data_IF_071501276341
#
_entry.id   IF_071501276341
#
_cell.length_a   1.000
_cell.length_b   1.000
_cell.length_c   1.000
_cell.angle_alpha   90.00
_cell.angle_beta   90.00
_cell.angle_gamma   90.00
#
_symmetry.space_group_name_H-M   'P 1'
#
loop_
_entity.id
_entity.type
_entity.pdbx_description
1 polymer ?
#
# COMPACT_ATOMS: atom_id res chain seq x y z
N UNK A 1 -7.99 -15.91 -10.23
CA UNK A 1 -6.34 -16.03 -9.94
C UNK A 1 -5.70 -17.35 -10.46
N UNK A 2 -5.24 -16.36 -11.84
CA UNK A 2 -4.74 -17.88 -12.50
C UNK A 2 -3.40 -17.30 -13.60
N UNK A 3 -3.57 -15.72 -13.88
CA UNK A 3 -2.80 -15.00 -14.67
C UNK A 3 -1.14 -14.58 -13.75
N UNK A 4 -1.31 -13.80 -12.43
CA UNK A 4 -0.24 -14.06 -12.07
C UNK A 4 0.81 -14.56 -11.91
N UNK A 5 0.35 -15.77 -11.68
CA UNK A 5 1.29 -16.91 -11.21
C UNK A 5 1.91 -17.73 -12.08
N UNK A 6 1.28 -17.52 -13.53
CA UNK A 6 1.65 -17.46 -14.75
C UNK A 6 2.75 -17.11 -15.50
N UNK A 7 2.61 -15.93 -15.30
CA UNK A 7 3.77 -14.69 -16.02
C UNK A 7 4.70 -14.95 -15.37
N UNK A 8 4.82 -14.95 -13.97
CA UNK A 8 5.88 -15.40 -13.22
C UNK A 8 6.94 -16.54 -13.48
N UNK A 9 5.89 -17.76 -13.52
CA UNK A 9 6.70 -18.80 -13.53
C UNK A 9 6.81 -18.82 -15.65
N UNK A 10 6.29 -18.13 -16.07
CA UNK A 10 7.19 -18.09 -17.37
C UNK A 10 8.37 -17.26 -17.97
N UNK A 11 8.79 -16.47 -16.83
CA UNK A 11 9.97 -15.68 -16.90
C UNK A 11 11.00 -16.47 -16.02
N UNK A 12 10.75 -17.51 -14.68
CA UNK A 12 11.61 -18.45 -14.53
C UNK A 12 12.28 -19.66 -15.39
N UNK A 13 10.96 -19.89 -16.49
CA UNK A 13 11.33 -21.32 -17.16
C UNK A 13 12.38 -20.59 -18.07
N UNK A 14 12.73 -19.33 -18.53
CA UNK A 14 13.86 -18.81 -19.31
C UNK A 14 15.07 -18.84 -19.03
N UNK A 15 15.07 -19.00 -17.32
CA UNK A 15 16.41 -19.11 -16.88
C UNK A 15 17.01 -20.09 -16.17
N UNK A 16 16.15 -20.96 -16.03
CA UNK A 16 16.28 -22.46 -15.81
C UNK A 16 16.81 -23.69 -16.47
N UNK A 17 16.55 -23.54 -17.61
CA UNK A 17 16.87 -24.24 -18.65
C UNK A 17 18.38 -24.08 -18.89
N UNK A 18 19.16 -23.54 -18.41
CA UNK A 18 20.57 -23.00 -18.06
C UNK A 18 21.46 -23.68 -17.28
N UNK A 19 20.62 -23.90 -16.04
CA UNK A 19 20.99 -24.70 -14.61
C UNK A 19 20.91 -26.08 -14.71
N UNK A 20 19.96 -26.41 -15.20
CA UNK A 20 19.99 -28.17 -14.93
C UNK A 20 20.86 -29.20 -15.73
N UNK A 21 21.51 -29.03 -15.98
CA UNK A 21 22.18 -29.70 -17.08
C UNK A 21 23.51 -30.13 -16.11
N UNK A 22 23.91 -29.58 -14.56
CA UNK A 22 24.70 -30.31 -14.07
C UNK A 22 24.74 -30.26 -12.46
N UNK A 23 24.17 -31.16 -12.02
CA UNK A 23 24.26 -32.12 -11.08
C UNK A 23 23.26 -33.34 -10.95
N UNK A 24 23.77 -34.55 -10.84
CA UNK A 24 23.21 -35.77 -10.68
C UNK A 24 24.39 -36.49 -9.90
N UNK A 25 24.05 -36.82 -8.26
CA UNK A 25 23.52 -37.85 -8.41
C UNK A 25 23.04 -37.91 -6.65
N UNK A 26 22.31 -38.58 -6.15
CA UNK A 26 21.99 -40.01 -6.02
C UNK A 26 20.81 -40.58 -4.53
N UNK A 27 20.80 -41.98 -4.91
CA UNK A 27 19.33 -42.44 -4.41
C UNK A 27 19.88 -43.45 -2.58
N UNK A 28 18.78 -43.05 -2.62
CA UNK A 28 18.62 -44.17 -0.77
C UNK A 28 17.54 -43.53 0.12
N UNK A 29 16.39 -44.94 0.23
CA UNK A 29 15.85 -45.09 1.55
C UNK A 29 15.91 -46.67 1.78
N UNK A 30 15.45 -47.51 2.56
CA UNK A 30 14.24 -46.94 3.57
C UNK A 30 14.77 -47.51 5.13
N UNK A 31 13.52 -46.85 5.89
CA UNK A 31 12.85 -47.57 6.65
C UNK A 31 13.52 -47.22 8.59
N UNK A 32 12.76 -47.14 9.19
CA UNK A 32 12.36 -47.80 10.90
C UNK A 32 11.39 -47.55 11.78
N UNK A 33 10.50 -48.17 11.67
CA UNK A 33 9.40 -47.71 12.56
C UNK A 33 9.71 -47.79 14.27
N UNK A 34 9.50 -47.14 15.02
CA UNK A 34 9.19 -47.39 16.54
C UNK A 34 8.04 -46.96 17.09
N UNK A 35 7.21 -48.24 17.96
CA UNK A 35 6.03 -47.95 18.78
C UNK A 35 6.73 -47.74 20.53
N UNK A 36 5.49 -46.72 20.82
CA UNK A 36 4.59 -46.06 22.19
C UNK A 36 5.58 -46.11 23.34
N UNK A 37 5.07 -45.65 24.59
CA UNK A 37 3.43 -45.58 25.11
C UNK A 37 2.98 -44.62 25.23
N UNK A 38 1.64 -44.13 25.30
CA UNK A 38 0.44 -43.44 25.88
C UNK A 38 0.88 -43.41 28.04
N UNK A 39 0.67 -42.08 28.08
CA UNK A 39 0.57 -42.14 29.80
C UNK A 39 -0.40 -41.43 29.60
N UNK A 40 -1.63 -42.60 29.85
CA UNK A 40 -3.08 -41.38 30.58
C UNK A 40 -3.36 -41.88 31.70
N UNK A 41 -3.98 -40.47 32.62
CA UNK A 41 -3.59 -40.62 34.08
C UNK A 41 -4.87 -39.23 34.52
N UNK A 42 -6.22 -40.02 34.33
CA UNK A 42 -6.93 -39.20 35.63
C UNK A 42 -7.34 -37.88 35.88
N UNK A 43 -9.01 -37.97 35.22
CA UNK A 43 -10.13 -37.56 35.99
C UNK A 43 -10.01 -36.74 37.20
N UNK A 44 -10.56 -35.50 37.83
CA UNK A 44 -11.33 -35.23 38.65
C UNK A 44 -12.11 -33.88 38.18
N UNK A 45 -13.98 -34.38 37.82
CA UNK A 45 -14.54 -32.66 37.94
C UNK A 45 -15.62 -32.67 39.47
N UNK A 46 -14.61 -30.91 39.97
CA UNK A 46 -15.46 -30.50 41.27
C UNK A 46 -16.56 -29.94 40.81
N UNK A 47 -18.17 -30.25 41.09
CA UNK A 47 -19.32 -29.65 41.58
C UNK A 47 -19.57 -28.20 41.14
N UNK A 48 -20.63 -28.75 40.23
CA UNK A 48 -22.28 -28.26 39.88
C UNK A 48 -22.68 -27.40 40.93
N UNK A 49 -23.09 -26.55 41.14
CA UNK A 49 -23.26 -25.63 41.97
C UNK A 49 -25.16 -24.94 41.59
N UNK A 50 -26.23 -25.47 41.81
CA UNK A 50 -27.43 -25.41 40.74
C UNK A 50 -28.24 -24.23 42.31
N UNK A 51 -28.37 -23.18 41.75
CA UNK A 51 -29.64 -21.81 42.33
C UNK A 51 -30.16 -21.50 41.37
N UNK A 52 -31.84 -22.53 41.20
CA UNK A 52 -33.05 -21.60 40.78
C UNK A 52 -33.22 -20.69 42.02
N UNK A 53 -33.77 -19.65 41.57
CA UNK A 53 -34.60 -19.44 42.32
C UNK A 53 -35.62 -17.94 41.47
N UNK A 54 -36.68 -18.68 41.31
CA UNK A 54 -38.33 -17.67 41.19
C UNK A 54 -38.41 -16.30 40.23
N UNK A 55 -39.19 -15.99 39.56
CA UNK A 55 -39.80 -15.10 39.35
C UNK A 55 -40.84 -14.31 39.77
N UNK A 56 -40.96 -13.28 40.04
CA UNK A 56 -42.37 -12.87 39.69
C UNK A 56 -42.58 -11.67 38.29
N UNK A 57 -43.49 -12.22 38.00
CA UNK A 57 -44.17 -11.70 36.82
C UNK A 57 -44.73 -9.69 37.56
N UNK A 58 -44.33 -8.85 36.96
CA UNK A 58 -44.53 -7.56 36.58
C UNK A 58 -45.13 -7.08 35.18
N UNK A 59 -47.10 -6.80 35.13
CA UNK A 59 -47.47 -6.53 34.17
C UNK A 59 -46.80 -5.18 33.72
N UNK A 60 -47.32 -5.15 32.22
CA UNK A 60 -47.45 -3.78 32.35
C UNK A 60 -47.30 -2.47 32.45
N UNK A 61 -46.59 -1.73 32.01
CA UNK A 61 -46.93 -0.32 31.70
C UNK A 61 -46.22 0.23 30.63
N UNK A 62 -47.68 0.53 29.34
CA UNK A 62 -48.08 1.54 28.77
C UNK A 62 -47.10 2.99 29.24
N UNK A 63 -47.04 3.63 28.67
CA UNK A 63 -47.02 4.98 28.27
C UNK A 63 -45.78 5.82 28.62
N UNK A 64 -45.07 5.55 27.51
CA UNK A 64 -43.63 7.10 27.32
C UNK A 64 -43.35 6.82 26.41
N UNK A 65 -44.54 7.52 25.14
CA UNK A 65 -44.60 7.74 23.85
C UNK A 65 -43.16 9.00 24.05
N UNK A 66 -42.01 8.61 23.34
CA UNK A 66 -40.99 9.01 22.68
C UNK A 66 -41.42 9.51 21.39
N UNK A 67 -42.00 10.06 21.16
CA UNK A 67 -42.49 10.88 19.50
C UNK A 67 -40.77 11.13 19.18
N UNK A 68 -40.19 10.83 18.64
CA UNK A 68 -39.01 11.03 17.99
C UNK A 68 -39.39 11.92 16.88
N UNK A 69 -39.23 13.35 17.21
CA UNK A 69 -39.26 14.34 16.48
C UNK A 69 -38.60 13.67 15.35
N UNK A 70 -39.18 14.16 14.05
CA UNK A 70 -38.27 13.66 13.09
C UNK A 70 -37.16 14.82 13.29
N UNK A 71 -36.12 13.74 12.84
CA UNK A 71 -34.54 14.77 12.90
C UNK A 71 -35.06 14.97 11.15
N UNK A 72 -34.94 16.51 11.40
CA UNK A 72 -35.13 17.28 9.82
C UNK A 72 -33.39 16.95 9.01
N UNK A 73 -33.60 16.10 8.43
CA UNK A 73 -32.47 15.73 7.49
C UNK A 73 -32.87 16.54 6.34
N UNK A 74 -32.14 17.69 6.93
CA UNK A 74 -31.36 18.72 5.77
C UNK A 74 -30.83 17.91 4.32
N UNK A 75 -31.60 17.65 3.52
CA UNK A 75 -31.37 16.79 2.50
C UNK A 75 -29.95 17.15 1.71
N UNK A 76 -28.94 16.65 1.87
CA UNK A 76 -27.37 17.14 1.53
C UNK A 76 -27.65 16.90 0.13
N UNK A 77 -28.22 17.26 -0.91
CA UNK A 77 -28.69 17.61 -2.30
C UNK A 77 -27.26 17.23 -2.93
N UNK A 78 -26.08 16.95 -3.15
CA UNK A 78 -25.40 16.07 -3.44
C UNK A 78 -24.12 15.47 -2.60
N UNK A 79 -24.96 14.32 -1.60
CA UNK A 79 -23.65 13.35 -0.84
C UNK A 79 -23.16 12.36 -1.85
N UNK A 80 -22.23 12.05 -1.54
CA UNK A 80 -21.37 11.14 -2.44
C UNK A 80 -21.93 9.58 -1.62
N UNK A 81 -22.40 8.65 -2.16
CA UNK A 81 -23.16 7.58 -1.84
C UNK A 81 -21.45 6.96 -1.61
N UNK A 82 -21.53 5.75 -0.17
CA UNK A 82 -20.54 4.75 -0.68
C UNK A 82 -21.78 3.49 -1.16
N UNK A 83 -20.34 3.00 -1.74
CA UNK A 83 -20.89 1.53 -2.24
C UNK A 83 -21.00 0.44 -1.40
N UNK A 84 -22.54 -0.56 -1.54
CA UNK A 84 -22.69 -1.48 -0.76
C UNK A 84 -21.47 -2.58 -0.54
N UNK A 85 -20.52 -2.71 -1.32
CA UNK A 85 -19.19 -3.62 -0.82
C UNK A 85 -18.31 -3.05 -1.72
N UNK A 86 -16.86 -3.75 -0.70
CA UNK A 86 -16.00 -3.34 -1.72
C UNK A 86 -15.08 -4.22 -2.66
N UNK A 87 -16.65 -5.18 -3.12
CA UNK A 87 -16.14 -6.55 -4.14
C UNK A 87 -16.53 -5.58 -5.12
N UNK A 88 -15.90 -6.20 -6.63
CA UNK A 88 -16.41 -6.29 -7.77
C UNK A 88 -16.19 -7.65 -8.54
N UNK A 89 -17.33 -8.09 -8.60
CA UNK A 89 -17.76 -9.28 -9.10
C UNK A 89 -17.57 -9.80 -10.20
N UNK A 90 -16.66 -10.48 -11.12
CA UNK A 90 -16.30 -10.83 -12.14
C UNK A 90 -16.56 -12.55 -12.59
N UNK A 91 -18.01 -12.33 -12.82
CA UNK A 91 -18.64 -14.09 -13.01
C UNK A 91 -18.42 -14.69 -10.69
N UNK A 92 -17.96 -15.91 -11.29
CA UNK A 92 -17.26 -16.50 -9.75
C UNK A 92 -16.29 -16.29 -9.15
N UNK A 93 -15.24 -14.75 -9.45
CA UNK A 93 -14.14 -14.30 -8.78
C UNK A 93 -14.74 -12.80 -7.88
N UNK A 94 -14.82 -12.70 -6.88
CA UNK A 94 -14.98 -11.56 -6.02
C UNK A 94 -13.55 -11.15 -6.31
N UNK A 95 -13.41 -9.93 -6.80
CA UNK A 95 -12.45 -9.19 -6.79
C UNK A 95 -12.51 -8.00 -6.39
N UNK A 96 -11.36 -7.74 -4.52
CA UNK A 96 -11.71 -6.46 -3.92
C UNK A 96 -10.78 -5.43 -4.72
N UNK A 97 -12.03 -4.14 -4.78
CA UNK A 97 -11.88 -2.70 -5.66
C UNK A 97 -10.48 -2.77 -5.18
N UNK A 98 -10.21 -2.61 -3.78
CA UNK A 98 -9.47 -1.96 -3.29
C UNK A 98 -7.59 -2.19 -3.71
N UNK A 99 -7.72 -3.68 -3.70
CA UNK A 99 -6.56 -4.63 -4.00
C UNK A 99 -6.45 -4.48 -5.51
N UNK A 100 -7.30 -4.50 -6.64
CA UNK A 100 -7.15 -3.72 -7.90
C UNK A 100 -6.54 -2.52 -8.40
N UNK A 101 -7.39 -1.41 -7.48
CA UNK A 101 -6.61 -0.22 -7.35
C UNK A 101 -5.69 0.00 -7.12
N UNK A 102 -5.09 -0.34 -6.00
CA UNK A 102 -4.07 -0.14 -5.87
C UNK A 102 -2.76 -0.88 -6.94
N UNK A 103 -3.32 -2.22 -7.89
CA UNK A 103 -2.75 -2.69 -8.69
C UNK A 103 -2.53 -2.04 -9.98
N UNK A 104 -3.32 -1.26 -10.27
CA UNK A 104 -3.81 0.09 -11.16
C UNK A 104 -2.38 0.69 -10.89
N UNK A 105 -2.73 1.83 -9.67
CA UNK A 105 -1.46 2.20 -9.12
C UNK A 105 0.07 1.84 -9.15
N UNK A 106 0.37 0.75 -9.13
CA UNK A 106 1.17 0.33 -9.31
C UNK A 106 2.02 0.17 -10.69
N UNK A 107 0.90 -0.49 -11.52
CA UNK A 107 0.92 -0.33 -12.98
C UNK A 107 1.36 1.32 -14.15
N UNK A 108 0.31 1.80 -13.13
CA UNK A 108 0.93 3.53 -14.01
C UNK A 108 1.81 4.09 -13.60
N UNK A 109 2.09 4.00 -12.28
CA UNK A 109 3.08 4.87 -11.52
C UNK A 109 4.30 3.93 -12.11
N UNK A 110 4.28 2.75 -12.21
CA UNK A 110 5.71 2.22 -12.65
C UNK A 110 5.81 2.86 -13.98
N UNK A 111 5.18 2.22 -14.85
CA UNK A 111 5.01 3.13 -16.39
C UNK A 111 5.57 4.48 -16.70
N UNK A 112 5.03 5.58 -15.94
CA UNK A 112 5.68 6.89 -15.51
C UNK A 112 7.29 6.97 -15.10
N UNK A 113 7.60 6.19 -13.87
CA UNK A 113 8.76 6.12 -13.73
C UNK A 113 9.64 5.37 -14.57
N UNK A 114 9.52 4.98 -15.25
CA UNK A 114 9.95 3.91 -16.26
C UNK A 114 10.12 4.88 -17.69
N UNK A 115 9.54 5.45 -17.88
CA UNK A 115 9.10 6.20 -18.87
C UNK A 115 9.97 7.43 -18.72
N UNK A 116 10.54 8.03 -17.67
CA UNK A 116 11.39 9.42 -17.12
C UNK A 116 12.41 8.69 -16.72
N UNK A 117 12.53 7.49 -16.40
CA UNK A 117 14.30 6.86 -16.49
C UNK A 117 14.68 6.13 -17.69
N UNK A 118 13.97 6.57 -18.63
CA UNK A 118 14.48 6.55 -20.22
C UNK A 118 15.01 7.58 -20.58
N UNK A 119 14.13 8.27 -20.40
CA UNK A 119 13.96 9.92 -20.97
C UNK A 119 15.45 10.81 -20.47
N UNK A 120 15.89 9.76 -19.40
CA UNK A 120 17.49 10.34 -19.18
C UNK A 120 18.35 9.93 -19.28
N UNK A 121 18.14 8.69 -20.37
CA UNK A 121 19.34 7.99 -20.62
C UNK A 121 19.92 6.36 -20.04
N UNK A 122 19.04 6.19 -19.08
CA UNK A 122 18.97 4.65 -18.58
C UNK A 122 18.55 3.66 -18.93
N UNK A 123 18.83 2.19 -19.09
CA UNK A 123 18.40 1.51 -19.75
C UNK A 123 17.15 1.01 -18.61
N UNK A 124 16.01 0.17 -19.92
CA UNK A 124 14.98 0.04 -19.35
C UNK A 124 14.86 -1.00 -18.70
N UNK A 125 15.54 -2.11 -19.09
CA UNK A 125 15.35 -3.59 -18.29
C UNK A 125 16.14 -3.53 -16.80
N UNK A 126 16.93 -2.42 -16.63
CA UNK A 126 17.37 -2.02 -15.19
C UNK A 126 16.20 -1.89 -14.25
N UNK A 127 15.03 -1.20 -15.17
CA UNK A 127 14.13 -0.24 -14.59
C UNK A 127 13.22 -1.30 -14.28
N UNK A 128 13.16 -2.55 -15.17
CA UNK A 128 12.27 -3.45 -14.70
C UNK A 128 12.39 -4.51 -14.01
N UNK A 129 14.06 -4.88 -13.67
CA UNK A 129 14.31 -5.48 -12.87
C UNK A 129 13.94 -4.77 -11.77
N UNK A 130 13.90 -4.02 -11.47
CA UNK A 130 13.97 -3.01 -10.11
C UNK A 130 12.11 -3.13 -9.55
N UNK A 131 11.26 -2.83 -10.31
CA UNK A 131 10.61 -2.71 -10.01
C UNK A 131 9.62 -3.56 -9.27
N UNK A 132 9.82 -5.24 -9.98
CA UNK A 132 10.06 -6.21 -9.74
C UNK A 132 10.13 -6.20 -7.64
N UNK A 133 11.14 -6.57 -7.67
CA UNK A 133 12.52 -6.40 -6.24
C UNK A 133 11.82 -4.94 -5.42
N UNK A 134 11.41 -4.04 -5.90
CA UNK A 134 10.73 -3.13 -5.34
C UNK A 134 9.01 -3.63 -4.50
N UNK A 135 8.52 -4.40 -5.47
CA UNK A 135 7.34 -4.71 -5.65
C UNK A 135 7.50 -5.46 -3.81
N UNK A 136 8.01 -6.23 -4.52
CA UNK A 136 8.58 -7.71 -3.36
C UNK A 136 9.09 -7.21 -2.22
N UNK A 137 10.01 -6.37 -2.14
CA UNK A 137 10.28 -5.95 -1.05
C UNK A 137 9.48 -4.75 -0.04
N UNK A 138 8.56 -4.48 -0.99
CA UNK A 138 7.41 -3.98 0.06
C UNK A 138 6.16 -4.89 0.85
N UNK A 139 5.70 -6.11 -0.24
CA UNK A 139 5.05 -7.13 0.12
C UNK A 139 5.79 -7.73 1.44
N UNK A 140 7.06 -8.09 1.58
CA UNK A 140 8.26 -8.79 2.31
C UNK A 140 8.02 -8.09 3.89
N UNK A 141 8.25 -6.60 3.57
CA UNK A 141 8.60 -5.36 4.49
C UNK A 141 7.12 -5.48 4.94
N UNK A 142 5.93 -4.98 4.78
CA UNK A 142 4.89 -5.35 5.16
C UNK A 142 4.19 -6.40 6.05
N UNK A 143 4.55 -7.57 5.76
CA UNK A 143 4.50 -8.45 6.87
C UNK A 143 5.49 -8.94 7.65
N UNK A 144 6.69 -8.45 7.48
CA UNK A 144 7.67 -8.41 8.14
C UNK A 144 7.31 -7.53 9.66
N UNK A 145 7.08 -6.19 9.26
CA UNK A 145 6.96 -5.34 10.49
C UNK A 145 5.46 -5.79 11.01
N UNK A 146 4.31 -5.97 10.25
CA UNK A 146 2.99 -6.63 11.11
C UNK A 146 3.20 -7.34 11.99
N UNK A 147 4.26 -8.60 12.09
CA UNK A 147 4.60 -9.82 12.89
C UNK A 147 5.73 -9.22 13.54
N UNK A 148 6.31 -8.05 13.85
CA UNK A 148 6.81 -7.95 14.98
C UNK A 148 6.05 -5.83 15.83
N UNK A 149 5.17 -6.13 15.40
CA UNK A 149 4.42 -5.16 15.93
C UNK A 149 2.97 -5.51 16.57
N UNK A 150 2.58 -6.77 16.29
CA UNK A 150 1.22 -7.21 16.41
C UNK A 150 0.66 -8.69 16.31
N UNK A 151 1.64 -9.48 16.38
CA UNK A 151 0.79 -10.61 16.01
C UNK A 151 1.54 -11.84 17.41
N UNK A 152 0.17 -11.97 17.29
CA UNK A 152 0.19 -13.14 18.84
C UNK A 152 0.67 -14.45 17.99
N UNK A 153 1.93 -14.88 18.52
CA UNK A 153 2.78 -16.19 17.56
C UNK A 153 2.33 -17.33 17.51
N UNK A 154 1.19 -17.21 18.31
CA UNK A 154 0.78 -18.62 19.69
C UNK A 154 -0.85 -19.13 18.28
N UNK A 155 -1.36 -18.98 17.71
CA UNK A 155 -2.69 -19.44 17.27
C UNK A 155 -2.00 -20.01 15.41
N UNK A 156 -0.79 -19.93 15.17
CA UNK A 156 -0.51 -20.04 13.35
C UNK A 156 1.03 -20.97 12.93
N UNK A 157 1.65 -20.66 13.68
CA UNK A 157 3.19 -21.40 13.78
C UNK A 157 3.51 -20.67 12.29
N UNK A 158 4.82 -21.25 12.03
CA UNK A 158 5.75 -19.97 10.82
C UNK A 158 4.61 -20.64 9.40
N UNK A 159 3.72 -21.60 9.27
CA UNK A 159 2.82 -21.05 8.65
C UNK A 159 1.17 -19.76 8.36
N UNK A 160 1.09 -19.87 9.66
CA UNK A 160 0.37 -18.46 9.91
C UNK A 160 1.13 -17.39 9.27
N UNK A 161 2.78 -16.94 9.60
CA UNK A 161 3.25 -16.11 9.35
C UNK A 161 3.64 -16.16 7.96
N UNK A 162 3.12 -16.92 7.19
CA UNK A 162 3.54 -16.52 5.07
C UNK A 162 1.84 -15.88 4.93
N UNK A 163 0.85 -16.23 5.72
CA UNK A 163 -0.49 -16.18 4.77
C UNK A 163 -0.95 -14.14 5.39
N UNK A 164 -0.23 -14.10 3.97
CA UNK A 164 -0.51 -12.61 3.16
C UNK A 164 -2.10 -12.16 2.62
N UNK A 165 -2.55 -12.95 2.72
CA UNK A 165 -4.15 -13.47 2.07
C UNK A 165 -4.82 -12.76 3.22
N UNK A 166 -4.42 -13.48 4.18
CA UNK A 166 -5.23 -13.78 5.42
C UNK A 166 -5.57 -12.02 5.98
N UNK A 167 -4.97 -11.26 5.12
CA UNK A 167 -4.36 -9.93 5.88
C UNK A 167 -2.97 -9.66 6.88
N UNK A 168 -3.05 -8.50 7.53
CA UNK A 168 -1.78 -8.25 8.20
C UNK A 168 -0.56 -8.02 7.69
N UNK A 169 -1.03 -6.64 6.90
CA UNK A 169 0.40 -5.83 5.84
C UNK A 169 0.13 -4.61 6.51
N UNK A 170 1.12 -4.41 6.85
CA UNK A 170 1.48 -3.13 7.61
C UNK A 170 2.27 -2.28 6.66
N UNK A 171 1.80 -0.88 6.25
CA UNK A 171 2.05 0.51 5.25
C UNK A 171 3.29 0.77 5.31
N UNK A 172 3.94 0.72 6.79
CA UNK A 172 5.17 1.16 7.67
C UNK A 172 6.01 0.35 6.96
N UNK A 173 6.19 -0.84 7.12
CA UNK A 173 6.75 -2.30 6.29
C UNK A 173 6.64 -2.32 4.75
N UNK A 174 5.94 -2.24 4.32
CA UNK A 174 5.36 -1.29 2.98
C UNK A 174 6.74 -0.46 2.18
N UNK A 175 6.67 0.42 3.02
CA UNK A 175 7.42 1.65 2.97
C UNK A 175 8.61 1.43 3.32
N UNK A 176 9.06 0.78 4.24
CA UNK A 176 10.43 0.37 4.79
C UNK A 176 11.04 -0.72 3.52
N UNK A 177 10.50 -1.46 3.07
CA UNK A 177 10.89 -2.82 2.49
C UNK A 177 10.85 -1.94 0.74
N UNK A 178 10.16 -1.35 0.44
CA UNK A 178 10.43 -0.63 -1.04
C UNK A 178 11.60 0.30 -1.15
N UNK A 179 11.47 1.46 -0.03
CA UNK A 179 12.89 1.82 0.09
C UNK A 179 13.91 0.81 0.04
N UNK A 180 14.48 0.05 0.98
CA UNK A 180 15.28 -0.82 1.01
C UNK A 180 15.84 -1.47 0.34
N UNK A 181 14.89 -1.82 -1.09
CA UNK A 181 14.88 -2.89 -1.88
C UNK A 181 15.39 -1.55 -3.11
N UNK A 182 14.98 -0.10 -3.19
CA UNK A 182 15.35 0.48 -4.58
C UNK A 182 16.76 0.83 -3.63
N UNK A 183 17.58 0.94 -2.65
CA UNK A 183 18.46 1.73 -2.15
C UNK A 183 19.81 0.73 -2.52
N UNK A 184 19.48 -0.54 -1.61
CA UNK A 184 20.24 -1.89 -2.14
C UNK A 184 20.57 -1.96 -3.80
N UNK A 185 19.32 -2.05 -4.58
CA UNK A 185 19.66 -2.78 -5.95
C UNK A 185 19.97 -1.58 -6.64
N UNK A 186 19.85 -0.32 -6.57
CA UNK A 186 20.63 0.76 -6.89
C UNK A 186 22.14 0.80 -6.50
N UNK A 187 22.82 0.64 -5.24
CA UNK A 187 23.78 0.30 -4.91
C UNK A 187 24.59 -0.87 -5.98
N UNK A 188 23.77 -2.05 -5.25
CA UNK A 188 24.40 -3.16 -6.55
C UNK A 188 24.58 -3.34 -7.74
N UNK A 189 23.33 -2.37 -8.24
CA UNK A 189 23.41 -1.98 -10.21
C UNK A 189 23.92 -0.62 -10.71
N UNK A 190 24.87 -0.03 -9.05
CA UNK A 190 25.65 1.17 -9.42
C UNK A 190 25.23 1.89 -10.37
N UNK A 191 23.33 2.32 -9.59
CA UNK A 191 22.89 3.50 -10.72
C UNK A 191 22.70 4.80 -9.67
N UNK A 192 22.65 5.47 -10.00
CA UNK A 192 22.13 6.91 -9.35
C UNK A 192 21.01 6.81 -8.75
N UNK A 193 21.11 6.84 -7.25
CA UNK A 193 19.71 6.05 -6.72
C UNK A 193 18.78 7.65 -6.53
N UNK A 194 19.35 8.52 -6.51
CA UNK A 194 18.76 10.19 -6.36
C UNK A 194 17.91 10.19 -7.53
N UNK A 195 18.64 10.01 -8.91
CA UNK A 195 18.21 9.80 -9.93
C UNK A 195 16.83 8.80 -10.67
N UNK A 196 16.91 7.59 -9.55
CA UNK A 196 15.88 6.70 -9.71
C UNK A 196 15.08 7.54 -8.40
N UNK A 197 14.83 7.89 -7.63
CA UNK A 197 13.86 8.01 -6.29
C UNK A 197 13.45 9.07 -7.30
N UNK A 198 13.62 10.72 -8.07
CA UNK A 198 13.33 11.58 -8.78
C UNK A 198 11.98 11.36 -9.73
N UNK A 199 12.80 9.84 -10.01
CA UNK A 199 11.75 9.28 -11.82
C UNK A 199 10.67 8.77 -10.79
N UNK A 200 10.76 8.35 -9.75
CA UNK A 200 9.93 7.49 -8.84
C UNK A 200 8.86 8.29 -8.05
N UNK A 201 9.08 9.87 -7.72
CA UNK A 201 8.51 10.67 -6.96
C UNK A 201 6.52 11.16 -7.75
N UNK A 202 6.93 11.22 -9.36
CA UNK A 202 5.27 11.98 -9.82
C UNK A 202 4.27 10.20 -10.20
N UNK A 203 5.09 8.73 -10.10
CA UNK A 203 4.53 7.93 -10.44
C UNK A 203 4.03 7.48 -8.89
N UNK A 204 4.69 7.58 -7.67
CA UNK A 204 4.16 7.75 -6.46
C UNK A 204 2.94 8.33 -6.07
N UNK A 205 2.85 9.77 -6.59
CA UNK A 205 1.84 10.87 -6.26
C UNK A 205 0.40 10.13 -7.31
N UNK A 206 0.83 9.79 -8.37
CA UNK A 206 0.17 8.77 -9.55
C UNK A 206 -0.58 7.91 -8.68
N UNK A 207 0.11 7.13 -8.49
CA UNK A 207 -0.48 5.81 -7.51
C UNK A 207 -1.39 5.95 -6.26
N UNK A 208 -0.68 7.21 -5.34
CA UNK A 208 -1.91 7.24 -4.33
C UNK A 208 -2.50 8.11 -4.85
N UNK A 209 -2.73 8.77 -5.42
CA UNK A 209 -4.29 9.41 -6.09
C UNK A 209 -5.12 8.58 -6.49
N UNK A 210 -4.96 6.91 -7.08
CA UNK A 210 -5.66 6.39 -7.57
C UNK A 210 -6.22 5.26 -6.59
N UNK A 211 -4.73 5.07 -5.61
CA UNK A 211 -5.34 3.89 -4.20
C UNK A 211 -6.47 4.74 -3.46
N UNK A 212 -5.92 6.06 -3.30
CA UNK A 212 -7.55 6.76 -2.28
C UNK A 212 -8.74 6.08 -2.89
N UNK A 213 -9.16 5.77 -4.05
CA UNK A 213 -10.31 5.49 -4.36
C UNK A 213 -10.80 4.09 -3.96
N UNK A 214 -9.52 3.52 -3.21
CA UNK A 214 -9.57 2.06 -2.91
C UNK A 214 -10.94 1.92 -1.07
N UNK A 215 -9.69 2.98 -0.41
CA UNK A 215 -10.31 3.82 1.05
C UNK A 215 -12.02 4.16 0.66
N UNK A 216 -12.87 4.34 -0.73
CA UNK A 216 -14.06 4.72 -0.24
C UNK A 216 -14.67 3.34 -1.14
N UNK A 217 -14.30 2.74 -1.59
CA UNK A 217 -15.00 1.16 -1.51
C UNK A 217 -15.03 0.09 -0.78
N UNK A 218 -13.83 0.63 0.42
CA UNK A 218 -13.80 0.00 1.82
C UNK A 218 -14.56 1.31 2.96
N UNK A 219 -14.94 1.72 2.65
CA UNK A 219 -15.63 2.73 3.75
C UNK A 219 -15.01 3.18 4.68
N UNK A 220 -13.89 3.27 4.80
CA UNK A 220 -12.90 3.60 5.97
C UNK A 220 -11.98 5.24 5.52
N UNK A 221 -11.17 5.05 6.67
CA UNK A 221 -9.97 6.06 6.48
C UNK A 221 -10.89 7.63 6.48
N UNK A 222 -11.96 7.94 6.49
CA UNK A 222 -13.00 9.02 6.69
C UNK A 222 -12.34 9.84 7.35
N UNK A 223 -12.93 11.05 7.29
CA UNK A 223 -13.27 12.39 8.46
C UNK A 223 -14.17 12.04 9.06
N UNK A 224 -14.53 13.68 10.06
CA UNK A 224 -15.23 13.62 11.13
C UNK A 224 -16.46 13.69 10.39
N UNK A 225 -17.48 14.08 11.13
CA UNK A 225 -19.31 14.23 10.65
C UNK A 225 -19.09 15.36 10.06
N UNK A 226 -19.70 16.05 9.00
CA UNK A 226 -19.99 16.82 8.26
C UNK A 226 -21.54 16.97 7.33
N UNK A 227 -22.11 18.39 7.30
CA UNK A 227 -23.01 18.60 6.41
C UNK A 227 -23.28 19.12 5.23
N UNK A 228 -21.68 19.30 4.99
CA UNK A 228 -21.51 19.69 3.46
C UNK A 228 -22.06 19.20 2.51
N UNK A 229 -22.25 19.98 1.42
CA UNK A 229 -22.95 19.37 0.27
C UNK A 229 -22.08 18.17 -0.78
N UNK A 230 -20.94 18.09 -0.09
CA UNK A 230 -20.40 16.53 -1.08
C UNK A 230 -19.76 15.67 -0.30
N UNK A 231 -20.75 15.43 1.36
CA UNK A 231 -20.36 14.58 2.57
C UNK A 231 -20.36 13.52 1.93
N UNK A 232 -19.77 12.16 2.39
CA UNK A 232 -19.53 10.73 2.58
C UNK A 232 -20.62 10.64 3.13
N UNK A 233 -21.39 9.37 2.84
CA UNK A 233 -22.57 8.75 3.28
C UNK A 233 -21.46 7.48 3.41
N UNK A 234 -21.37 7.13 4.75
CA UNK A 234 -21.01 6.02 5.49
C UNK A 234 -22.01 4.71 5.67
N UNK A 235 -21.95 3.73 6.02
CA UNK A 235 -22.32 2.68 6.23
C UNK A 235 -22.28 2.25 7.97
N UNK A 236 -23.66 2.55 8.59
CA UNK A 236 -23.72 1.74 9.93
C UNK A 236 -22.68 0.81 10.70
N UNK A 237 -22.28 -0.07 10.11
CA UNK A 237 -21.42 -1.40 10.00
C UNK A 237 -20.05 -0.62 10.23
N UNK A 238 -19.70 0.46 9.09
CA UNK A 238 -18.04 1.30 9.44
C UNK A 238 -18.12 1.90 9.89
N UNK A 239 -19.11 2.36 10.92
CA UNK A 239 -18.77 3.65 11.75
C UNK A 239 -18.09 3.69 13.23
N UNK A 240 -17.22 4.48 13.68
CA UNK A 240 -16.90 4.34 15.01
C UNK A 240 -18.38 4.60 15.57
N UNK A 241 -17.91 3.87 17.53
CA UNK A 241 -19.36 4.00 18.16
C UNK A 241 -20.04 5.43 18.41
N UNK A 242 -18.46 5.86 18.46
CA UNK A 242 -19.12 7.61 19.27
C UNK A 242 -19.80 8.45 17.85
N UNK A 243 -19.47 7.69 16.38
CA UNK A 243 -20.31 8.66 15.54
C UNK A 243 -21.70 7.86 14.81
N UNK A 244 -22.29 6.83 15.27
CA UNK A 244 -23.02 5.41 14.88
C UNK A 244 -24.31 6.29 14.20
N UNK A 245 -24.94 7.34 15.10
CA UNK A 245 -25.97 8.40 14.99
C UNK A 245 -25.75 8.91 13.48
N UNK A 246 -24.61 9.53 12.91
CA UNK A 246 -23.97 10.13 11.87
C UNK A 246 -23.90 9.59 10.33
N UNK A 247 -24.89 10.22 9.76
CA UNK A 247 -25.10 9.46 8.44
C UNK A 247 -23.98 9.87 7.45
N UNK A 248 -23.18 11.02 7.57
CA UNK A 248 -22.57 11.86 6.83
C UNK A 248 -21.20 12.44 7.02
N UNK A 249 -20.10 12.50 6.05
CA UNK A 249 -18.55 12.29 6.80
C UNK A 249 -17.91 13.28 5.82
N UNK A 250 -16.51 14.22 5.92
CA UNK A 250 -15.58 14.51 5.50
C UNK A 250 -14.93 13.42 3.96
N UNK A 251 -15.16 13.25 2.76
CA UNK A 251 -14.73 12.68 2.03
C UNK A 251 -12.96 12.79 2.08
N UNK A 252 -12.03 12.61 2.98
CA UNK A 252 -11.06 12.20 3.07
C UNK A 252 -10.16 11.61 1.62
N UNK A 253 -11.27 10.67 1.15
CA UNK A 253 -10.56 10.11 0.19
C UNK A 253 -10.22 10.85 -1.19
N UNK A 254 -11.45 11.81 -1.11
CA UNK A 254 -11.18 12.50 -2.33
C UNK A 254 -10.64 13.96 -2.39
N UNK A 255 -10.42 14.10 -0.96
CA UNK A 255 -9.39 15.21 -0.57
C UNK A 255 -7.83 15.07 -0.90
N UNK A 256 -7.56 14.14 -0.14
CA UNK A 256 -6.36 13.15 -0.57
C UNK A 256 -6.02 13.21 -1.72
N UNK A 257 -6.97 12.38 -2.69
CA UNK A 257 -6.59 12.34 -4.58
C UNK A 257 -6.74 13.44 -4.89
N UNK A 258 -7.43 14.61 -4.94
CA UNK A 258 -7.24 15.87 -5.14
C UNK A 258 -6.19 16.48 -4.82
N UNK A 259 -5.52 16.25 -3.53
CA UNK A 259 -4.46 16.77 -3.57
C UNK A 259 -3.07 16.17 -3.72
N UNK A 260 -3.23 14.61 -3.88
CA UNK A 260 -2.19 14.47 -4.74
C UNK A 260 -2.05 14.66 -6.12
N UNK A 261 -3.26 14.80 -6.64
CA UNK A 261 -3.34 15.32 -7.95
C UNK A 261 -2.75 16.70 -8.09
N UNK A 262 -3.13 17.93 -7.37
CA UNK A 262 -2.46 19.04 -7.06
C UNK A 262 -0.90 19.16 -7.12
N UNK A 263 -0.51 18.49 -6.00
CA UNK A 263 0.70 18.13 -5.85
C UNK A 263 1.62 17.68 -6.96
N UNK A 264 1.34 16.70 -8.05
CA UNK A 264 2.03 16.61 -8.88
C UNK A 264 1.47 17.12 -9.99
N UNK A 265 0.74 18.54 -10.26
CA UNK A 265 0.76 19.13 -11.01
C UNK A 265 1.60 20.03 -10.65
N UNK A 266 1.99 20.54 -9.39
CA UNK A 266 3.03 21.39 -8.91
C UNK A 266 4.70 20.83 -8.65
N UNK A 267 5.12 19.70 -8.72
CA UNK A 267 5.89 19.38 -9.18
C UNK A 267 6.33 19.13 -10.33
N UNK A 268 5.23 18.94 -11.59
CA UNK A 268 5.42 18.65 -12.74
C UNK A 268 5.95 20.14 -13.33
N UNK A 269 5.21 20.99 -13.35
CA UNK A 269 5.22 22.72 -13.55
C UNK A 269 6.36 23.21 -12.68
N UNK A 270 6.77 22.78 -11.40
CA UNK A 270 8.12 23.39 -11.09
C UNK A 270 9.44 22.84 -11.73
N UNK A 271 9.30 21.58 -11.81
CA UNK A 271 10.47 20.86 -12.77
C UNK A 271 10.86 21.45 -14.31
N UNK A 272 9.52 21.98 -15.14
CA UNK A 272 9.64 22.31 -16.00
C UNK A 272 10.08 24.16 -16.01
N UNK A 273 9.68 24.67 -15.06
CA UNK A 273 10.11 26.37 -14.83
C UNK A 273 11.16 26.24 -14.14
N UNK A 274 11.90 25.35 -13.11
CA UNK A 274 13.26 25.99 -12.82
C UNK A 274 14.16 24.68 -12.97
N UNK A 275 15.58 24.68 -13.15
CA UNK A 275 16.02 23.65 -12.93
C UNK A 275 16.45 22.75 -12.18
N UNK A 276 15.59 21.76 -11.42
CA UNK A 276 16.12 20.65 -10.63
C UNK A 276 17.87 20.45 -10.97
N UNK A 277 17.64 20.05 -9.47
CA UNK A 277 19.35 19.22 -9.05
C UNK A 277 18.84 17.72 -9.29
N UNK A 278 19.79 16.90 -8.81
CA UNK A 278 19.79 15.55 -8.70
C UNK A 278 18.96 15.45 -6.85
N UNK A 279 17.96 14.88 -6.74
CA UNK A 279 17.13 14.64 -5.55
C UNK A 279 15.92 15.56 -5.26
N UNK A 280 15.66 17.00 -5.77
CA UNK A 280 14.84 18.10 -5.62
C UNK A 280 13.60 17.55 -5.81
N UNK A 281 13.15 16.30 -6.85
CA UNK A 281 12.37 16.07 -7.23
C UNK A 281 11.51 14.99 -5.95
N UNK A 282 12.43 14.58 -5.53
CA UNK A 282 12.25 13.82 -4.68
C UNK A 282 11.72 14.35 -3.23
N UNK A 283 12.41 15.70 -2.96
CA UNK A 283 12.81 16.27 -1.75
C UNK A 283 11.42 17.19 -1.75
N UNK A 284 10.87 17.69 -2.76
CA UNK A 284 9.66 18.42 -3.11
C UNK A 284 8.32 17.53 -2.80
N UNK A 285 8.26 16.57 -3.76
CA UNK A 285 7.64 15.51 -3.27
C UNK A 285 7.01 14.99 -1.92
N UNK A 286 8.27 14.60 -1.38
CA UNK A 286 8.29 14.28 0.64
C UNK A 286 7.19 15.56 1.29
N UNK A 287 8.30 16.52 1.12
CA UNK A 287 7.76 17.85 1.81
C UNK A 287 6.53 17.88 1.68
N UNK A 288 5.90 18.28 0.14
CA UNK A 288 4.36 18.66 -0.28
C UNK A 288 3.74 17.53 0.31
N UNK A 289 4.08 16.45 -0.01
CA UNK A 289 3.37 15.08 0.91
C UNK A 289 2.66 15.03 1.98
N UNK A 290 4.04 14.97 2.84
CA UNK A 290 4.15 15.16 4.22
C UNK A 290 2.94 16.78 5.06
N UNK A 291 3.20 17.68 3.94
CA UNK A 291 2.45 19.09 4.19
C UNK A 291 1.08 18.60 4.29
N UNK A 292 0.42 17.92 3.53
CA UNK A 292 -0.80 17.87 3.15
C UNK A 292 -1.13 16.75 4.30
N UNK A 293 -0.40 15.42 4.24
CA UNK A 293 -0.74 14.89 5.33
C UNK A 293 -0.90 15.12 6.87
N UNK A 294 -0.06 16.03 7.36
CA UNK A 294 -0.02 16.84 8.19
C UNK A 294 -1.51 17.41 8.30
N UNK A 295 -2.42 18.45 7.80
CA UNK A 295 -3.53 18.83 7.75
C UNK A 295 -4.65 17.15 8.02
N UNK A 296 -4.80 16.81 7.03
CA UNK A 296 -5.70 15.40 6.32
C UNK A 296 -5.52 14.49 8.09
N UNK A 297 -4.28 14.60 8.52
CA UNK A 297 -4.52 13.28 9.78
C UNK A 297 -5.15 13.91 11.14
N UNK A 298 -5.47 15.51 11.20
CA UNK A 298 -6.40 15.97 12.13
C UNK A 298 -7.72 15.56 11.45
N UNK A 299 -8.20 15.82 10.29
CA UNK A 299 -9.63 15.17 10.04
C UNK A 299 -9.90 14.14 10.20
N UNK A 300 -9.09 12.97 10.30
CA UNK A 300 -9.27 11.76 10.78
C UNK A 300 -10.60 11.37 12.20
N UNK A 301 -11.19 10.21 11.84
CA UNK A 301 -11.71 9.77 12.85
C UNK A 301 -11.04 8.12 13.67
N UNK A 302 -10.21 7.54 12.53
CA UNK A 302 -10.12 6.96 12.95
C UNK A 302 -8.40 6.70 14.45
N UNK A 303 -9.15 5.97 15.25
CA UNK A 303 -8.33 5.79 17.07
C UNK A 303 -6.46 5.64 16.11
N UNK A 304 -5.72 6.87 17.22
CA UNK A 304 -4.92 6.84 16.75
C UNK A 304 -3.59 7.40 17.87
N UNK A 305 -2.39 6.59 17.97
CA UNK A 305 -1.71 6.67 19.41
C UNK A 305 -1.52 8.53 19.00
N UNK A 306 -1.86 9.55 20.10
CA UNK A 306 -1.54 10.67 20.57
C UNK A 306 -0.60 11.21 21.15
N UNK A 307 0.31 12.40 20.59
CA UNK A 307 1.53 12.53 21.80
C UNK A 307 1.62 13.91 21.89
N UNK A 308 1.45 15.03 22.98
CA UNK A 308 1.32 16.38 23.34
C UNK A 308 0.09 16.83 22.64
N UNK A 309 -1.30 15.68 22.39
CA UNK A 309 -2.50 15.77 21.77
C UNK A 309 -2.63 16.01 20.50
N UNK A 310 -1.83 15.66 19.73
CA UNK A 310 -1.64 15.55 18.57
C UNK A 310 -1.32 14.01 17.89
N UNK A 311 -1.74 13.41 16.81
CA UNK A 311 -1.59 12.17 16.20
C UNK A 311 0.20 12.16 15.90
N UNK A 312 0.54 11.20 16.23
CA UNK A 312 2.06 10.95 15.73
C UNK A 312 2.38 10.63 14.47
N UNK A 313 1.77 10.61 13.61
CA UNK A 313 1.45 10.68 12.15
C UNK A 313 1.54 12.10 11.87
N UNK A 314 0.98 13.03 12.70
CA UNK A 314 1.08 14.36 12.26
C UNK A 314 2.65 15.10 13.00
N UNK A 315 3.13 14.30 14.24
CA UNK A 315 4.27 14.89 14.39
C UNK A 315 5.35 14.53 13.41
N UNK A 316 5.41 13.32 12.87
CA UNK A 316 6.45 12.51 11.77
C UNK A 316 6.24 13.62 10.59
N UNK A 317 4.78 13.85 10.30
CA UNK A 317 4.91 14.53 8.60
C UNK A 317 5.23 15.74 9.07
N UNK A 318 5.25 16.63 10.34
CA UNK A 318 5.95 18.04 10.13
C UNK A 318 7.45 18.19 10.46
N UNK A 319 8.01 16.98 10.49
CA UNK A 319 9.40 16.52 11.29
C UNK A 319 9.92 16.49 9.88
N UNK A 320 9.49 15.71 8.97
CA UNK A 320 9.55 14.51 7.33
C UNK A 320 9.55 16.27 6.70
N UNK A 321 8.50 17.33 6.54
CA UNK A 321 8.00 18.36 5.80
C UNK A 321 9.68 19.40 5.96
N UNK A 322 9.89 19.63 7.18
CA UNK A 322 10.61 20.45 7.84
C UNK A 322 11.65 19.87 6.90
N UNK A 323 12.13 18.36 7.37
CA UNK A 323 13.80 18.25 7.12
C UNK A 323 14.10 17.99 5.28
N UNK A 324 12.55 17.74 4.76
CA UNK A 324 12.89 17.37 3.25
C UNK A 324 12.92 18.86 2.46
N UNK A 325 12.26 19.80 3.06
CA UNK A 325 11.40 21.10 2.62
C UNK A 325 13.76 21.82 2.86
N UNK A 326 14.37 21.74 4.24
CA UNK A 326 15.55 22.08 3.94
C UNK A 326 16.26 21.17 3.14
N UNK A 327 16.02 20.20 2.42
CA UNK A 327 16.76 19.34 1.87
C UNK A 327 16.84 19.90 0.78
N UNK A 328 15.29 20.03 -0.25
CA UNK A 328 15.40 20.99 -1.42
C UNK A 328 16.16 21.85 -1.36
N UNK A 329 16.18 23.05 -0.58
CA UNK A 329 17.00 23.87 -0.62
C UNK A 329 18.60 23.73 -0.74
N UNK A 330 18.88 23.10 -0.13
CA UNK A 330 20.17 22.41 0.08
C UNK A 330 20.74 21.91 -0.90
N UNK A 331 20.13 21.01 -1.77
CA UNK A 331 20.39 20.48 -3.08
C UNK A 331 20.52 21.64 -4.10
N UNK A 332 19.06 22.31 -4.02
CA UNK A 332 19.48 23.78 -5.16
C UNK A 332 21.01 24.58 -5.11
N UNK A 333 21.21 24.94 -3.75
CA UNK A 333 22.20 25.31 -3.69
C UNK A 333 23.67 24.70 -3.86
N UNK A 334 23.80 23.60 -3.86
CA UNK A 334 24.93 22.41 -3.78
C UNK A 334 24.76 20.90 -4.43
N UNK A 335 23.62 20.92 -5.10
CA UNK A 335 23.23 19.36 -5.52
C UNK A 335 24.23 19.68 -7.26
N UNK A 336 24.60 17.88 -7.25
CA UNK A 336 24.74 18.24 -8.42
C UNK A 336 23.72 18.19 -9.91
N UNK A 337 23.94 18.55 -10.97
CA UNK A 337 23.31 18.82 -11.91
C UNK A 337 23.06 17.50 -12.76
N UNK A 338 21.97 17.11 -13.37
CA UNK A 338 21.31 16.06 -13.70
C UNK A 338 22.64 15.65 -14.91
N UNK A 339 23.19 14.42 -14.94
CA UNK A 339 23.79 14.18 -16.26
C UNK A 339 22.81 13.22 -16.76
N UNK A 340 23.50 13.04 -18.03
CA UNK A 340 22.59 11.77 -18.79
C UNK A 340 23.32 10.75 -18.81
N UNK A 341 22.36 9.84 -18.29
CA UNK A 341 22.69 8.43 -17.92
C UNK A 341 23.88 7.51 -19.32
N UNK A 342 24.06 6.65 -18.55
CA UNK A 342 25.43 5.70 -19.04
C UNK A 342 24.87 5.44 -20.46
N UNK A 343 25.11 5.85 -21.76
CA UNK A 343 24.22 5.70 -23.02
C UNK A 343 24.41 4.28 -23.06
N UNK A 344 22.69 3.74 -22.92
CA UNK A 344 22.63 2.19 -23.51
C UNK A 344 23.28 2.11 -24.73
N UNK A 345 24.49 1.10 -24.20
CA UNK A 345 25.30 1.01 -25.95
C UNK A 345 24.30 0.59 -26.90
N UNK A 346 24.60 1.63 -28.12
CA UNK A 346 23.89 1.30 -29.04
C UNK A 346 24.00 0.26 -29.76
N UNK A 347 23.49 -1.21 -29.73
CA UNK A 347 23.90 -2.01 -30.52
C UNK A 347 24.04 -1.37 -32.08
N UNK A 348 25.59 -1.77 -32.43
CA UNK A 348 26.24 -1.64 -33.88
C UNK A 348 24.81 -1.95 -34.74
N UNK A 349 23.88 -1.41 -35.20
CA UNK A 349 23.61 -1.79 -36.39
C UNK A 349 24.30 -2.34 -37.77
N UNK A 350 24.11 -3.64 -37.34
CA UNK A 350 25.07 -5.04 -38.02
C UNK A 350 24.77 -4.46 -39.73
N UNK A 351 25.88 -4.20 -40.26
CA UNK A 351 26.12 -3.96 -41.11
C UNK A 351 25.69 -4.93 -42.15
N UNK A 352 24.60 -5.13 -43.18
CA UNK A 352 24.15 -5.69 -43.84
C UNK A 352 25.42 -6.18 -45.14
N UNK A 353 25.54 -6.81 -44.49
CA UNK A 353 26.87 -7.50 -45.85
C UNK A 353 26.15 -7.87 -47.42
N UNK A 354 26.21 -6.84 -48.02
CA UNK A 354 25.40 -6.65 -49.10
C UNK A 354 25.96 -8.33 -50.03
N UNK A 355 24.83 -9.29 -50.71
CA UNK A 355 24.53 -10.03 -51.13
C UNK A 355 25.70 -10.15 -52.21
N UNK A 356 26.96 -10.67 -52.53
CA UNK A 356 27.64 -10.82 -53.67
C UNK A 356 26.80 -11.74 -54.18
N UNK A 357 27.05 -11.45 -55.67
CA UNK A 357 26.38 -11.96 -56.88
C UNK A 357 26.96 -13.23 -57.53
N UNK A 358 26.97 -14.10 -57.44
CA UNK A 358 27.45 -15.78 -57.77
C UNK A 358 28.06 -15.45 -59.99
N UNK A 359 28.93 -14.71 -60.52
CA UNK A 359 29.11 -15.49 -61.67
C UNK A 359 29.63 -16.87 -61.91
#
# INVERSE_FOLDING_TARGET
MLTVTWFVALLARGRLARLALAAQPGEGDPGGAHHGPQIDCGCEPSSVVTGERHHPNLSTRSGLDLEAAPAMMGAVLASIPSPSNGTIDLGPLPLHAYGLLLAIGVLVGSKIAETRWVRRGYDRDDFSALVVWVVVGGVVGARVYHLFTGYDWDEGGIVGTVKIWEGGLSIWGVIAGGVIAVVVLARVKHLETLVLMDCMAPAVLTAQAIGRWGNWFNQELYGKPTDLPWALEIDPAHRPAEFLAEPTFHPTFLYESIYCLILLGVLLWAERRFRFRKGQTVALWLSGYTFGRFFFEQLRVDPAQEVFGMRINAWVSAIVCVGTAAWFVWLGRRGQPYTQGPAATATPAGTRASPESPD
#
